data_IF_236626685526
#
_entry.id   IF_236626685526
#
_cell.length_a   1.000
_cell.length_b   1.000
_cell.length_c   1.000
_cell.angle_alpha   90.00
_cell.angle_beta   90.00
_cell.angle_gamma   90.00
#
_symmetry.space_group_name_H-M   'P 1'
#
loop_
_entity.id
_entity.type
_entity.pdbx_description
1 polymer ?
#
# COMPACT_ATOMS: atom_id res chain seq x y z
N UNK A 1 43.13 -7.81 8.89
CA UNK A 1 42.16 -7.43 9.97
C UNK A 1 40.89 -7.18 9.90
N UNK A 2 40.05 -7.77 9.23
CA UNK A 2 39.39 -7.29 8.28
C UNK A 2 37.95 -8.78 8.54
N UNK A 3 37.46 -8.79 9.26
CA UNK A 3 36.52 -9.69 9.62
C UNK A 3 36.05 -9.78 11.53
N UNK A 4 34.86 -8.69 11.53
CA UNK A 4 34.43 -8.90 12.95
C UNK A 4 33.38 -7.94 13.52
N UNK A 5 32.99 -7.46 12.43
CA UNK A 5 31.85 -6.41 12.14
C UNK A 5 30.80 -6.52 11.63
N UNK A 6 30.11 -8.02 11.52
CA UNK A 6 28.98 -8.86 10.60
C UNK A 6 28.07 -8.99 11.65
N UNK A 7 28.03 -9.00 13.10
CA UNK A 7 27.42 -10.25 13.91
C UNK A 7 26.39 -9.38 14.67
N UNK A 8 26.50 -8.00 15.19
CA UNK A 8 25.93 -7.10 16.35
C UNK A 8 26.10 -5.62 16.03
N UNK A 9 24.74 -5.29 15.53
CA UNK A 9 24.28 -4.35 15.06
C UNK A 9 22.64 -4.60 15.26
N UNK A 10 22.23 -4.30 16.29
CA UNK A 10 20.57 -4.30 16.02
C UNK A 10 20.28 -2.56 15.16
N UNK A 11 20.28 -3.22 14.00
CA UNK A 11 20.40 -2.26 12.64
C UNK A 11 18.68 -1.55 13.46
N UNK A 12 18.74 -0.52 14.43
CA UNK A 12 17.77 0.42 14.66
C UNK A 12 17.96 1.50 13.17
N UNK A 13 17.94 1.40 12.02
CA UNK A 13 17.91 2.17 10.71
C UNK A 13 17.15 3.22 11.14
N UNK A 14 17.76 4.48 11.64
CA UNK A 14 16.81 5.39 12.08
C UNK A 14 17.29 6.08 10.47
N UNK A 15 16.18 6.40 10.17
CA UNK A 15 15.97 7.16 8.72
C UNK A 15 16.57 8.80 9.04
N UNK A 16 16.86 9.04 10.34
CA UNK A 16 16.88 10.45 10.89
C UNK A 16 18.31 11.54 9.83
N UNK A 17 19.15 11.27 9.08
CA UNK A 17 20.11 11.53 9.10
C UNK A 17 20.62 11.45 7.53
N UNK A 18 20.36 9.65 6.85
CA UNK A 18 21.46 9.77 5.39
C UNK A 18 20.20 9.38 4.41
N UNK A 19 19.77 9.61 2.84
CA UNK A 19 19.28 8.77 1.98
C UNK A 19 20.56 8.17 1.79
N UNK A 20 21.49 8.50 1.35
CA UNK A 20 22.66 8.12 0.91
C UNK A 20 23.35 6.68 1.41
N UNK A 21 23.61 6.62 2.52
CA UNK A 21 23.66 5.51 3.51
C UNK A 21 22.18 4.52 3.53
N UNK A 22 21.29 4.39 3.39
CA UNK A 22 20.17 3.79 3.32
C UNK A 22 20.42 3.19 1.95
N UNK A 23 20.39 4.09 0.69
CA UNK A 23 20.70 3.60 -1.03
C UNK A 23 22.03 2.67 -0.76
N UNK A 24 23.03 2.89 -0.21
CA UNK A 24 24.34 2.19 -0.49
C UNK A 24 24.35 0.91 0.14
N UNK A 25 23.50 0.65 1.47
CA UNK A 25 23.20 -0.36 2.18
C UNK A 25 21.97 -1.22 1.55
N UNK A 26 21.40 -0.96 0.62
CA UNK A 26 20.06 -1.67 -0.10
C UNK A 26 20.95 -1.75 -1.07
N UNK A 27 22.35 -1.19 -1.64
CA UNK A 27 23.05 -2.20 -3.20
C UNK A 27 24.07 -3.11 -2.26
N UNK A 28 24.25 -3.43 -1.05
CA UNK A 28 25.21 -4.51 -0.83
C UNK A 28 24.22 -6.10 -0.74
N UNK A 29 24.32 -6.78 -1.06
CA UNK A 29 23.55 -8.52 -0.79
C UNK A 29 24.18 -9.37 -0.06
N UNK A 30 23.40 -8.37 1.03
CA UNK A 30 23.10 -8.79 2.77
C UNK A 30 21.42 -9.10 2.48
N UNK A 31 21.46 -10.39 3.27
CA UNK A 31 19.98 -10.55 3.46
C UNK A 31 19.08 -9.69 4.64
N UNK A 32 18.67 -8.34 3.98
CA UNK A 32 18.40 -7.44 4.88
C UNK A 32 16.88 -7.82 5.36
N UNK A 33 16.52 -7.94 6.58
CA UNK A 33 15.31 -8.12 7.34
C UNK A 33 14.46 -6.83 7.29
N UNK A 34 13.94 -6.31 6.23
CA UNK A 34 13.10 -5.38 5.39
C UNK A 34 11.98 -4.87 6.71
N UNK A 35 11.65 -5.86 7.21
CA UNK A 35 10.16 -5.73 7.89
C UNK A 35 10.43 -5.15 9.24
N UNK A 36 11.85 -5.14 10.64
CA UNK A 36 12.24 -4.57 11.66
C UNK A 36 11.32 -3.99 12.19
N UNK A 37 10.65 -4.23 13.09
CA UNK A 37 9.81 -2.72 13.74
C UNK A 37 11.08 -1.91 15.05
N UNK A 38 11.30 -0.69 14.72
CA UNK A 38 11.22 -0.19 15.92
C UNK A 38 10.63 0.51 17.06
N UNK A 39 11.10 1.30 17.83
CA UNK A 39 10.59 1.37 19.04
C UNK A 39 8.89 1.69 19.18
N UNK A 40 8.73 1.98 18.15
CA UNK A 40 7.04 2.43 17.82
C UNK A 40 6.44 1.86 16.88
N UNK A 41 7.36 0.28 17.06
CA UNK A 41 6.66 -0.50 16.28
C UNK A 41 6.92 -0.13 14.41
N UNK A 42 7.27 0.74 13.64
CA UNK A 42 7.21 1.34 12.59
C UNK A 42 8.63 0.39 12.02
N UNK A 43 7.90 -0.63 10.49
CA UNK A 43 9.33 -0.60 9.73
C UNK A 43 9.58 -0.07 8.48
N UNK A 44 10.87 0.03 8.43
CA UNK A 44 11.74 0.94 7.46
C UNK A 44 10.82 1.41 6.08
N UNK A 45 9.66 0.14 5.65
CA UNK A 45 8.91 1.42 4.94
C UNK A 45 7.93 2.10 5.16
N UNK A 46 7.26 2.30 6.69
CA UNK A 46 6.50 2.40 7.40
C UNK A 46 7.34 4.10 7.51
N UNK A 47 8.72 4.40 8.09
CA UNK A 47 9.24 5.22 8.46
C UNK A 47 9.29 6.18 7.38
N UNK A 48 10.16 5.51 6.18
CA UNK A 48 9.98 6.04 4.85
C UNK A 48 9.26 6.82 4.42
N UNK A 49 7.45 6.42 4.79
CA UNK A 49 6.69 6.95 3.99
C UNK A 49 5.72 7.97 5.13
N UNK A 50 6.27 7.78 6.46
CA UNK A 50 6.12 8.45 7.59
C UNK A 50 7.14 10.33 7.33
N UNK A 51 8.41 9.78 6.94
CA UNK A 51 9.25 10.55 6.66
C UNK A 51 9.36 11.67 4.95
N UNK A 52 7.90 10.66 4.09
CA UNK A 52 7.41 11.50 2.75
C UNK A 52 9.30 11.31 2.01
N UNK A 53 9.98 10.34 1.93
CA UNK A 53 10.83 9.82 1.64
C UNK A 53 10.55 8.76 0.35
N UNK A 54 10.29 9.39 -0.95
CA UNK A 54 9.54 8.76 -1.96
C UNK A 54 10.52 7.86 -2.56
N UNK A 55 12.17 8.11 -2.78
CA UNK A 55 12.72 7.40 -3.37
C UNK A 55 13.32 5.96 -2.84
N UNK A 56 13.60 5.96 -1.35
CA UNK A 56 13.86 4.78 -0.33
C UNK A 56 12.59 4.24 -0.37
N UNK A 57 11.03 4.80 -0.36
CA UNK A 57 10.27 3.97 -0.08
C UNK A 57 9.82 3.14 -1.40
N UNK A 58 9.55 3.47 -2.52
CA UNK A 58 10.02 3.14 -3.96
C UNK A 58 11.07 1.98 -4.05
N UNK A 59 12.24 2.01 -3.50
CA UNK A 59 13.59 0.79 -3.27
C UNK A 59 13.31 0.16 -2.44
N UNK A 60 12.51 0.45 -1.30
CA UNK A 60 11.97 -0.63 0.18
C UNK A 60 10.70 -1.78 -0.77
N UNK A 61 9.89 -1.27 -1.55
CA UNK A 61 8.95 -1.91 -2.08
C UNK A 61 9.72 -3.04 -3.64
N UNK A 62 10.27 -2.35 -3.73
CA UNK A 62 10.61 -3.22 -5.36
C UNK A 62 12.05 -4.32 -4.51
N UNK A 63 12.28 -4.17 -3.12
CA UNK A 63 12.81 -5.18 -2.20
C UNK A 63 12.12 -6.27 -1.79
N UNK A 64 10.77 -5.96 -2.12
CA UNK A 64 9.80 -6.99 -1.17
C UNK A 64 9.45 -6.50 -0.08
N UNK A 65 9.48 -5.38 0.67
CA UNK A 65 9.39 -4.97 2.11
C UNK A 65 7.54 -5.16 2.22
N UNK A 66 7.29 -5.62 3.13
CA UNK A 66 5.97 -5.80 3.60
C UNK A 66 4.77 -4.78 3.60
N UNK A 67 4.91 -4.48 2.47
CA UNK A 67 3.23 -2.84 2.00
C UNK A 67 2.44 -2.89 3.22
N UNK A 68 1.13 -4.29 3.69
CA UNK A 68 1.05 -4.27 4.45
C UNK A 68 0.86 -4.24 5.86
N UNK A 69 2.18 -3.92 6.28
CA UNK A 69 2.88 -3.66 7.68
C UNK A 69 1.71 -2.85 8.02
N UNK A 70 1.78 -2.68 9.87
CA UNK A 70 1.34 -1.60 10.55
C UNK A 70 2.11 -1.41 11.39
N UNK A 71 1.99 0.45 12.12
CA UNK A 71 2.81 0.96 12.96
C UNK A 71 2.17 0.01 14.54
N UNK A 72 2.38 0.92 15.54
CA UNK A 72 2.15 0.82 16.90
C UNK A 72 0.63 1.18 17.54
N UNK A 73 0.26 2.37 16.28
CA UNK A 73 -1.45 2.74 16.25
C UNK A 73 -2.33 1.87 15.45
N UNK A 74 -1.59 0.67 14.94
CA UNK A 74 -2.29 -0.06 13.65
C UNK A 74 -2.60 0.50 12.36
N UNK A 75 -1.79 1.57 12.23
CA UNK A 75 -1.69 2.48 10.51
C UNK A 75 -0.88 1.67 10.23
N UNK A 76 -1.18 1.14 8.17
CA UNK A 76 -0.61 0.94 7.62
C UNK A 76 0.03 2.22 6.99
N UNK A 77 1.00 1.78 5.81
CA UNK A 77 1.70 3.05 4.62
C UNK A 77 0.27 3.94 4.28
N UNK A 78 -0.67 3.52 3.60
CA UNK A 78 -1.70 4.29 3.46
C UNK A 78 -2.35 5.54 4.42
N UNK A 79 -2.13 5.23 5.99
CA UNK A 79 -2.89 5.94 7.06
C UNK A 79 -1.75 7.06 6.62
N UNK A 80 -0.28 6.89 7.12
CA UNK A 80 0.72 7.42 7.26
C UNK A 80 0.92 8.50 5.66
N UNK A 81 0.89 7.82 4.65
CA UNK A 81 0.87 8.93 3.47
C UNK A 81 -0.10 10.20 3.43
N UNK A 82 -1.61 9.81 3.84
CA UNK A 82 -2.45 10.94 3.73
C UNK A 82 -1.95 12.04 4.66
N UNK A 83 -1.55 11.80 6.18
CA UNK A 83 -0.98 12.85 6.63
C UNK A 83 -0.38 13.98 6.18
N UNK A 84 0.35 13.19 5.44
CA UNK A 84 1.76 14.10 4.46
C UNK A 84 1.07 14.70 3.60
N UNK A 85 1.49 16.25 3.42
CA UNK A 85 0.63 17.77 2.52
C UNK A 85 1.69 16.87 1.06
N UNK A 86 3.35 16.65 1.77
CA UNK A 86 4.27 16.50 0.48
C UNK A 86 5.25 15.64 0.91
N UNK A 87 5.96 15.29 -0.12
CA UNK A 87 7.10 13.35 -0.48
C UNK A 87 8.23 14.22 -0.89
N UNK A 88 9.14 13.97 -0.89
CA UNK A 88 10.79 14.38 -1.60
C UNK A 88 10.93 13.19 -2.42
N UNK A 89 11.10 13.77 -3.66
CA UNK A 89 10.99 13.11 -4.62
C UNK A 89 12.92 12.05 -4.67
N UNK A 90 13.73 12.59 -3.89
CA UNK A 90 15.07 11.89 -3.95
C UNK A 90 15.75 10.73 -4.21
N UNK A 91 15.55 11.17 -5.85
CA UNK A 91 16.00 10.35 -6.66
C UNK A 91 14.97 9.38 -7.28
N UNK A 92 13.85 9.46 -7.07
CA UNK A 92 13.10 8.70 -7.41
C UNK A 92 12.22 8.78 -8.88
N UNK A 93 12.04 7.97 -9.77
CA UNK A 93 11.81 8.14 -10.87
C UNK A 93 10.47 8.65 -10.33
N UNK A 94 10.22 10.38 -11.14
CA UNK A 94 8.67 10.73 -10.80
C UNK A 94 7.72 10.44 -11.85
N UNK A 95 8.11 9.89 -12.59
CA UNK A 95 7.33 9.29 -14.15
C UNK A 95 6.11 7.82 -13.80
N UNK A 96 6.90 7.36 -12.42
CA UNK A 96 6.10 6.72 -11.36
C UNK A 96 4.92 7.26 -11.25
N UNK A 97 4.61 8.19 -10.77
CA UNK A 97 3.57 8.91 -10.37
C UNK A 97 2.69 9.23 -11.75
N UNK A 98 3.11 9.61 -12.67
CA UNK A 98 2.29 10.44 -13.95
C UNK A 98 0.92 9.61 -13.88
N UNK A 99 0.99 8.49 -13.78
CA UNK A 99 -0.92 7.72 -14.29
C UNK A 99 -1.39 7.51 -13.17
N UNK A 100 -1.25 7.76 -12.09
CA UNK A 100 -1.65 8.31 -10.79
C UNK A 100 -2.29 9.82 -10.53
N UNK A 101 -1.49 10.64 -11.83
CA UNK A 101 -1.99 11.81 -11.48
C UNK A 101 -3.37 12.07 -12.74
N UNK A 102 -2.89 11.19 -13.86
CA UNK A 102 -3.79 11.22 -14.91
C UNK A 102 -5.46 10.64 -14.68
N UNK A 103 -5.07 9.23 -13.46
CA UNK A 103 -6.38 8.70 -12.74
C UNK A 103 -7.47 9.62 -12.25
N UNK A 104 -6.24 10.48 -11.09
CA UNK A 104 -7.08 11.55 -10.37
C UNK A 104 -7.48 12.75 -10.39
N UNK A 105 -7.06 13.60 -12.11
CA UNK A 105 -6.99 14.30 -13.01
C UNK A 105 -6.89 15.21 -12.08
N UNK A 106 -5.37 14.68 -11.39
CA UNK A 106 -4.27 16.10 -10.77
C UNK A 106 -3.35 16.99 -11.50
N UNK A 107 -3.12 17.94 -11.24
CA UNK A 107 -1.91 18.65 -12.20
C UNK A 107 -0.45 17.95 -11.90
N UNK A 108 0.45 17.98 -13.23
CA UNK A 108 2.03 17.38 -12.52
C UNK A 108 2.80 18.02 -11.35
N UNK A 109 2.30 19.11 -11.10
CA UNK A 109 3.09 20.12 -9.72
C UNK A 109 2.49 19.58 -8.58
N UNK A 110 1.33 18.24 -8.92
CA UNK A 110 0.88 18.00 -7.58
C UNK A 110 1.66 16.30 -6.99
N UNK A 111 2.47 16.20 -8.08
CA UNK A 111 2.51 14.42 -7.79
C UNK A 111 3.26 14.05 -6.83
N UNK A 112 3.56 14.89 -5.78
CA UNK A 112 4.12 14.31 -4.58
C UNK A 112 3.56 14.89 -3.53
N UNK A 113 1.89 14.84 -3.77
CA UNK A 113 0.62 14.89 -2.92
C UNK A 113 1.32 13.76 -2.19
N UNK A 114 0.40 13.71 -0.96
CA UNK A 114 0.09 12.48 -0.05
C UNK A 114 -0.83 11.75 -1.05
N UNK A 115 -1.74 12.53 -1.71
CA UNK A 115 -3.12 11.52 -2.47
C UNK A 115 -2.24 10.78 -3.51
N UNK A 116 -1.43 11.36 -4.39
CA UNK A 116 -0.78 10.85 -5.34
C UNK A 116 0.02 9.56 -5.33
N UNK A 117 0.63 9.91 -3.67
CA UNK A 117 1.83 8.82 -3.33
C UNK A 117 1.07 7.60 -2.74
N UNK A 118 -0.33 7.78 -2.09
CA UNK A 118 -1.39 6.62 -1.53
C UNK A 118 -2.00 6.22 -2.79
N UNK A 119 -2.44 6.54 -3.82
CA UNK A 119 -2.88 6.02 -5.04
C UNK A 119 -1.82 5.38 -5.51
N UNK A 120 -0.37 5.24 -5.36
CA UNK A 120 0.78 4.68 -5.92
C UNK A 120 0.80 3.65 -4.89
N UNK A 121 1.03 3.96 -3.86
CA UNK A 121 1.16 3.16 -2.62
C UNK A 121 0.26 1.65 -3.04
N UNK A 122 -0.99 2.25 -2.86
CA UNK A 122 -1.97 1.36 -3.36
C UNK A 122 -2.35 0.11 -4.80
N UNK A 123 -1.48 0.98 -5.30
CA UNK A 123 -1.58 -0.05 -6.99
C UNK A 123 -0.13 -0.97 -6.43
N UNK A 124 0.33 -0.69 -5.40
CA UNK A 124 1.44 -1.83 -5.43
C UNK A 124 1.17 -3.06 -3.96
N UNK A 125 -0.53 -2.57 -3.60
CA UNK A 125 -0.91 -3.93 -3.02
C UNK A 125 -0.98 -3.44 -1.93
N UNK A 126 -1.34 -2.06 -1.03
CA UNK A 126 -1.91 -1.40 0.01
C UNK A 126 -3.28 -1.47 0.39
N UNK A 127 -3.19 -1.66 1.33
CA UNK A 127 -4.62 -1.92 2.35
C UNK A 127 -5.35 -0.51 2.44
N UNK A 128 -6.48 -0.09 1.44
CA UNK A 128 -7.36 1.05 1.90
C UNK A 128 -8.83 0.90 2.90
N UNK A 129 -8.36 -0.68 3.14
CA UNK A 129 -9.87 -1.00 3.95
C UNK A 129 -9.93 -1.22 5.61
N UNK A 130 -8.04 -1.70 5.88
CA UNK A 130 -7.66 -1.56 7.15
C UNK A 130 -8.05 -0.52 7.98
N UNK A 131 -8.55 -0.80 9.08
CA UNK A 131 -8.73 0.15 9.84
C UNK A 131 -7.71 0.09 11.23
N UNK A 132 -7.06 1.08 11.44
CA UNK A 132 -6.09 1.70 12.64
C UNK A 132 -6.81 1.31 13.94
N UNK A 133 -6.46 1.55 14.95
CA UNK A 133 -6.65 1.18 16.35
C UNK A 133 -7.55 2.36 16.91
N UNK A 134 -7.72 3.43 15.88
CA UNK A 134 -8.37 4.71 15.97
C UNK A 134 -9.86 3.97 15.14
N UNK A 135 -10.14 3.23 15.12
CA UNK A 135 -11.47 2.42 13.38
C UNK A 135 -11.78 3.22 12.45
N UNK A 136 -10.28 3.89 12.11
CA UNK A 136 -10.50 5.11 10.66
C UNK A 136 -9.67 4.04 9.82
N UNK A 137 -10.69 3.86 8.34
CA UNK A 137 -9.51 3.54 7.27
C UNK A 137 -8.90 4.33 6.35
N UNK A 138 -7.77 4.34 5.60
CA UNK A 138 -7.32 5.62 5.28
C UNK A 138 -7.83 6.77 4.58
N UNK A 139 -9.02 6.17 3.66
CA UNK A 139 -9.54 6.66 2.95
C UNK A 139 -10.95 7.57 3.59
N UNK A 140 -10.85 7.40 5.02
CA UNK A 140 -11.96 8.31 6.20
C UNK A 140 -11.16 9.36 6.27
N UNK A 141 -9.06 9.34 6.11
CA UNK A 141 -8.88 10.46 6.85
C UNK A 141 -8.71 11.26 5.33
N UNK A 142 -9.25 11.45 4.30
CA UNK A 142 -9.12 12.16 3.14
C UNK A 142 -10.15 13.65 3.35
N UNK A 143 -9.45 14.23 3.73
CA UNK A 143 -10.23 15.69 3.99
C UNK A 143 -11.32 16.20 2.84
N UNK A 144 -11.12 15.75 1.89
CA UNK A 144 -11.30 16.29 0.17
C UNK A 144 -12.19 15.19 -0.07
N UNK A 145 -13.93 15.99 0.00
CA UNK A 145 -14.61 14.52 -0.80
C UNK A 145 -14.57 14.15 -1.80
N UNK A 146 -13.88 15.53 -2.65
CA UNK A 146 -14.14 15.09 -4.43
C UNK A 146 -13.19 13.92 -4.57
N UNK A 147 -11.97 14.33 -4.15
CA UNK A 147 -10.84 13.40 -4.23
C UNK A 147 -11.41 12.08 -3.31
N UNK A 148 -11.95 11.85 -2.43
CA UNK A 148 -12.67 10.86 -1.86
C UNK A 148 -13.09 10.28 -2.51
N UNK A 149 -14.74 10.74 -3.16
CA UNK A 149 -15.40 9.74 -4.13
C UNK A 149 -14.61 9.42 -5.12
N UNK A 150 -13.46 10.34 -6.09
CA UNK A 150 -12.67 9.54 -7.42
C UNK A 150 -11.93 8.53 -7.02
N UNK A 151 -11.42 8.51 -5.35
CA UNK A 151 -10.53 7.31 -4.92
C UNK A 151 -11.31 6.02 -4.98
N UNK A 152 -12.67 5.86 -4.61
CA UNK A 152 -13.67 5.25 -4.54
C UNK A 152 -13.88 4.74 -5.66
N UNK A 153 -14.15 5.41 -6.71
CA UNK A 153 -14.64 5.27 -7.86
C UNK A 153 -13.45 4.15 -8.98
N UNK A 154 -11.82 4.44 -8.58
CA UNK A 154 -10.94 4.02 -9.09
C UNK A 154 -10.62 2.55 -8.30
N UNK A 155 -10.88 2.42 -6.69
CA UNK A 155 -10.86 1.31 -6.08
C UNK A 155 -11.64 0.17 -6.04
N UNK A 156 -10.99 -1.06 -6.17
CA UNK A 156 -11.93 -2.04 -5.73
C UNK A 156 -12.46 -2.11 -4.82
N UNK A 157 -14.06 -2.42 -5.06
CA UNK A 157 -15.10 -2.49 -3.66
C UNK A 157 -14.79 -3.37 -2.74
N UNK A 158 -15.09 -3.05 -1.34
CA UNK A 158 -15.17 -3.80 -0.51
C UNK A 158 -15.87 -5.30 -0.47
N UNK A 159 -15.37 -6.04 -0.21
CA UNK A 159 -16.13 -7.76 -0.03
C UNK A 159 -17.54 -7.24 0.80
N UNK A 160 -18.32 -7.54 -0.03
CA UNK A 160 -20.12 -7.38 0.89
C UNK A 160 -20.00 -8.29 1.54
N UNK A 161 -19.83 -9.84 1.62
CA UNK A 161 -19.36 -10.79 2.93
C UNK A 161 -19.02 -9.73 4.69
N UNK A 162 -17.74 -9.69 4.25
CA UNK A 162 -16.92 -9.24 5.62
C UNK A 162 -16.62 -7.72 5.74
N UNK A 163 -17.00 -6.73 4.96
CA UNK A 163 -16.81 -5.62 4.89
C UNK A 163 -15.42 -4.70 5.54
N UNK A 164 -14.64 -5.61 5.52
CA UNK A 164 -13.21 -4.86 5.68
C UNK A 164 -12.03 -5.39 5.22
N UNK A 165 -12.55 -6.04 4.00
CA UNK A 165 -11.39 -6.60 2.99
C UNK A 165 -11.78 -6.31 1.41
N UNK A 166 -11.12 -6.08 0.31
CA UNK A 166 -11.02 -5.65 -0.55
C UNK A 166 -11.63 -6.84 -1.76
N UNK A 167 -12.97 -6.85 -2.65
CA UNK A 167 -13.22 -7.60 -3.10
C UNK A 167 -12.40 -8.08 -4.12
N UNK A 168 -11.57 -9.06 -4.34
CA UNK A 168 -11.11 -10.13 -5.20
C UNK A 168 -12.09 -10.58 -5.98
N UNK A 169 -12.90 -11.92 -5.76
CA UNK A 169 -13.61 -12.18 -6.83
C UNK A 169 -14.57 -11.95 -7.73
N UNK A 170 -14.03 -12.24 -8.65
CA UNK A 170 -15.54 -11.82 -9.81
C UNK A 170 -16.69 -12.94 -10.22
N UNK A 171 -17.96 -12.17 -10.22
CA UNK A 171 -19.05 -13.34 -10.58
C UNK A 171 -19.29 -13.30 -11.94
N UNK A 172 -19.63 -14.27 -12.48
CA UNK A 172 -20.22 -14.23 -13.79
C UNK A 172 -21.48 -14.82 -13.62
N UNK A 173 -22.30 -14.09 -14.42
CA UNK A 173 -22.43 -13.49 -15.76
C UNK A 173 -21.94 -11.98 -15.92
N UNK A 174 -22.65 -11.84 -14.46
CA UNK A 174 -22.66 -10.04 -13.98
C UNK A 174 -20.97 -9.69 -14.18
N UNK A 175 -20.02 -9.81 -13.92
CA UNK A 175 -18.99 -9.70 -13.99
C UNK A 175 -18.43 -8.62 -12.54
N UNK A 176 -19.43 -8.74 -11.67
CA UNK A 176 -18.85 -8.08 -10.63
C UNK A 176 -18.34 -8.52 -9.88
N UNK A 177 -17.04 -7.64 -8.63
CA UNK A 177 -16.68 -8.34 -7.96
C UNK A 177 -17.27 -7.93 -6.20
N UNK A 178 -17.36 -8.91 -5.76
CA UNK A 178 -18.85 -9.37 -4.63
C UNK A 178 -17.51 -9.67 -3.24
N UNK A 179 -16.79 -10.44 -2.94
CA UNK A 179 -16.36 -11.04 -2.09
C UNK A 179 -14.49 -11.10 -2.17
N UNK A 180 -14.19 -10.91 -0.68
CA UNK A 180 -12.82 -11.34 -1.11
C UNK A 180 -12.16 -12.95 -1.07
N UNK A 181 -10.51 -13.02 -1.12
CA UNK A 181 -10.16 -14.56 -1.67
C UNK A 181 -10.87 -15.29 0.07
N UNK A 182 -10.55 -14.78 1.17
CA UNK A 182 -11.22 -15.86 2.39
C UNK A 182 -12.62 -16.50 2.43
N UNK A 183 -13.46 -15.05 1.52
CA UNK A 183 -14.63 -15.62 1.57
C UNK A 183 -15.13 -15.75 0.62
N UNK A 184 -14.68 -16.09 -0.75
CA UNK A 184 -14.73 -16.73 -1.68
C UNK A 184 -15.26 -18.05 -1.92
N UNK A 185 -15.36 -18.45 -0.76
CA UNK A 185 -15.63 -20.19 -0.63
C UNK A 185 -17.14 -20.42 -0.10
N UNK A 186 -17.81 -18.92 0.31
CA UNK A 186 -19.13 -18.94 1.33
C UNK A 186 -19.80 -19.03 0.19
N UNK A 187 -21.01 -20.04 -0.11
CA UNK A 187 -21.91 -20.34 -0.78
C UNK A 187 -22.80 -19.28 -0.83
N UNK A 188 -22.84 -18.78 -2.19
CA UNK A 188 -23.65 -17.80 -2.58
C UNK A 188 -24.34 -18.36 -3.91
N UNK A 189 -26.19 -18.50 -4.58
CA UNK A 189 -26.16 -18.26 -5.90
C UNK A 189 -26.65 -17.30 -6.45
N UNK A 190 -26.39 -16.10 -5.92
CA UNK A 190 -26.88 -14.79 -6.49
C UNK A 190 -25.82 -13.77 -6.20
N UNK A 191 -25.78 -13.08 -6.97
CA UNK A 191 -24.83 -11.88 -7.25
C UNK A 191 -24.39 -11.17 -5.67
N UNK A 192 -24.05 -10.71 -4.96
CA UNK A 192 -24.38 -10.26 -3.79
C UNK A 192 -24.71 -8.50 -4.21
N UNK A 193 -24.06 -8.37 -5.36
CA UNK A 193 -24.28 -6.81 -6.00
C UNK A 193 -26.27 -6.70 -6.61
N UNK A 194 -26.11 -7.45 -7.60
CA UNK A 194 -27.09 -6.96 -8.12
C UNK A 194 -27.99 -8.18 -8.87
N UNK A 195 -27.98 -9.28 -7.71
CA UNK A 195 -28.85 -10.21 -7.33
C UNK A 195 -29.54 -11.30 -8.65
N UNK A 196 -28.35 -10.88 -10.18
CA UNK A 196 -28.21 -11.98 -10.79
C UNK A 196 -27.67 -13.76 -10.63
N UNK A 197 -28.16 -14.95 -10.91
CA UNK A 197 -27.79 -15.92 -11.15
C UNK A 197 -26.10 -16.10 -10.88
N UNK A 198 -25.49 -16.84 -10.58
CA UNK A 198 -23.94 -16.96 -10.22
C UNK A 198 -24.24 -18.20 -10.81
N UNK A 199 -23.20 -18.40 -12.29
CA UNK A 199 -22.49 -19.62 -12.79
C UNK A 199 -20.91 -20.22 -12.94
N UNK A 200 -20.48 -18.87 -12.19
CA UNK A 200 -19.28 -19.64 -12.18
C UNK A 200 -18.71 -18.47 -11.09
N UNK A 201 -17.34 -18.49 -10.56
CA UNK A 201 -16.21 -17.23 -9.76
C UNK A 201 -15.14 -17.45 -10.35
N UNK A 202 -14.27 -16.56 -10.03
CA UNK A 202 -13.21 -16.16 -10.69
C UNK A 202 -12.12 -15.36 -9.48
N UNK A 203 -10.64 -15.31 -9.56
CA UNK A 203 -9.61 -14.58 -8.06
C UNK A 203 -9.72 -13.74 -9.82
N UNK A 204 -9.08 -12.62 -9.73
CA UNK A 204 -8.80 -11.03 -9.87
C UNK A 204 -7.17 -10.70 -9.11
N UNK A 205 -6.35 -10.98 -9.81
CA UNK A 205 -4.45 -10.86 -8.94
C UNK A 205 -4.03 -12.13 -9.33
N UNK A 206 -4.77 -13.48 -9.89
CA UNK A 206 -3.89 -14.94 -10.11
C UNK A 206 -3.31 -14.42 -11.29
N UNK A 207 -1.83 -13.96 -11.69
CA UNK A 207 -1.51 -14.12 -12.56
C UNK A 207 -1.13 -15.75 -12.55
N UNK A 208 -1.84 -16.02 -13.25
CA UNK A 208 -1.16 -17.17 -13.62
C UNK A 208 0.47 -17.54 -14.17
N UNK A 209 1.34 -17.24 -13.52
CA UNK A 209 2.59 -17.66 -13.93
C UNK A 209 2.09 -19.38 -14.40
N UNK A 210 2.01 -19.25 -15.86
CA UNK A 210 2.44 -20.46 -16.85
C UNK A 210 3.84 -19.77 -17.35
#
# INVERSE_FOLDING_TARGET
>A
MFVFFMFFFPLSITFSQCSDVVTLMLSQTVSLKLDMKNHIEMTPLLEAVSRGHLGITHRLIALGANINAVDGEGNNCLHLAMERDAFNSEGAPLDILDECCTELSLRKDERLSGIVVTRYLAKQGADFYHKNDKNNAPLDLVRNAKLKTKLQTILPPQCFWCGHRKATTKVHPCGHLVTCEECSNTPFKRCLRCLKPVTSRGQVGKNTLC
#
